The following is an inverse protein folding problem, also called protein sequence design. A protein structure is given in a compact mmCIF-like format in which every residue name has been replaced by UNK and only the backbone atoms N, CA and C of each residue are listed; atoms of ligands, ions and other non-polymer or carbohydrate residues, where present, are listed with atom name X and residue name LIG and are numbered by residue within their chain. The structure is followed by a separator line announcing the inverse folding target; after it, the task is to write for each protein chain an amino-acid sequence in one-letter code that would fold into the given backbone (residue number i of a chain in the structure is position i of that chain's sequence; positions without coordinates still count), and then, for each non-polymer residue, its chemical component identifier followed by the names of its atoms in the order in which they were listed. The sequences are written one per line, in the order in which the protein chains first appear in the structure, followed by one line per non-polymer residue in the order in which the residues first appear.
data_IF_779364419896
#
_entry.id   IF_779364419896
#
_cell.length_a   1.000
_cell.length_b   1.000
_cell.length_c   1.000
_cell.angle_alpha   90.00
_cell.angle_beta   90.00
_cell.angle_gamma   90.00
#
_symmetry.space_group_name_H-M   'P 1'
#
loop_
_entity.id
_entity.type
_entity.pdbx_description
1 polymer ?
#
# COMPACT_ATOMS: atom_id res chain seq x y z
N UNK A 1 20.64 -6.44 -0.24
CA UNK A 1 18.66 -7.01 0.66
C UNK A 1 17.96 -7.65 1.67
N UNK A 2 18.80 -9.22 1.73
CA UNK A 2 19.03 -10.43 2.83
C UNK A 2 18.81 -9.37 3.89
N UNK A 3 20.07 -8.67 4.27
CA UNK A 3 20.36 -8.45 5.76
C UNK A 3 19.18 -7.46 6.00
N UNK A 4 18.54 -6.67 5.20
CA UNK A 4 17.84 -5.76 5.55
C UNK A 4 16.52 -6.36 5.98
N UNK A 5 15.98 -7.75 5.36
CA UNK A 5 15.26 -7.94 5.07
C UNK A 5 14.95 -8.97 6.78
N UNK A 6 16.26 -9.34 7.47
CA UNK A 6 16.51 -9.99 8.35
C UNK A 6 16.13 -8.53 9.31
N UNK A 7 16.69 -7.46 9.39
CA UNK A 7 16.45 -6.31 11.09
C UNK A 7 15.42 -6.40 10.53
N UNK A 8 14.38 -6.13 9.39
CA UNK A 8 12.89 -5.70 9.25
C UNK A 8 11.89 -6.88 10.15
N UNK A 9 12.10 -8.32 10.13
CA UNK A 9 11.81 -9.48 11.05
C UNK A 9 11.76 -9.05 12.50
N UNK A 10 13.39 -8.73 12.90
CA UNK A 10 13.81 -8.71 14.22
C UNK A 10 12.73 -7.43 14.55
N UNK A 11 12.61 -6.16 13.99
CA UNK A 11 11.41 -5.31 14.40
C UNK A 11 10.43 -5.39 14.71
N UNK A 12 9.55 -6.12 13.70
CA UNK A 12 8.76 -6.61 13.14
C UNK A 12 8.31 -7.69 14.60
N UNK A 13 8.73 -7.81 15.39
CA UNK A 13 8.58 -9.32 16.26
C UNK A 13 8.10 -8.07 17.62
N UNK A 14 8.55 -7.02 17.56
CA UNK A 14 8.17 -6.25 18.82
C UNK A 14 6.79 -6.09 18.56
N UNK A 15 5.91 -5.75 17.60
CA UNK A 15 4.36 -5.91 17.69
C UNK A 15 4.03 -7.42 17.91
N UNK A 16 4.34 -8.55 17.93
CA UNK A 16 3.52 -9.80 18.48
C UNK A 16 2.98 -9.66 20.03
N UNK A 17 2.06 -10.15 19.78
CA UNK A 17 1.14 -10.16 20.95
C UNK A 17 1.21 -11.69 21.78
N UNK A 18 1.13 -12.19 22.55
CA UNK A 18 1.34 -13.20 23.70
C UNK A 18 0.13 -14.39 23.33
N UNK A 19 -0.88 -14.02 22.58
CA UNK A 19 -1.38 -14.67 22.02
C UNK A 19 -1.35 -15.11 20.47
N UNK A 20 -0.19 -14.77 19.98
CA UNK A 20 0.53 -14.95 18.43
C UNK A 20 -0.24 -14.07 17.52
N UNK A 21 -0.55 -13.27 17.71
CA UNK A 21 -1.40 -12.23 17.03
C UNK A 21 -0.55 -11.01 16.97
N UNK A 22 -1.09 -9.92 15.74
CA UNK A 22 0.03 -8.70 15.97
C UNK A 22 -1.16 -7.26 15.84
N UNK A 23 -0.61 -6.65 16.85
CA UNK A 23 -0.86 -5.34 17.00
C UNK A 23 0.03 -4.08 16.54
N UNK A 24 -1.01 -3.42 16.27
CA UNK A 24 -0.50 -1.78 15.94
C UNK A 24 0.45 -1.15 16.99
N UNK A 25 0.44 -1.36 17.72
CA UNK A 25 1.75 -0.69 18.55
C UNK A 25 2.31 -1.82 19.66
N UNK A 26 3.05 -2.11 20.31
CA UNK A 26 3.89 -2.99 21.22
C UNK A 26 2.77 -3.86 22.27
N UNK A 27 2.18 -2.70 22.56
CA UNK A 27 1.04 -3.21 23.83
C UNK A 27 -0.48 -2.39 23.53
N UNK A 28 -0.83 -2.87 22.25
CA UNK A 28 -2.24 -2.35 21.92
C UNK A 28 -3.32 -3.42 21.74
N UNK A 29 -2.89 -4.51 21.82
CA UNK A 29 -4.26 -5.54 21.58
C UNK A 29 -3.82 -5.75 20.05
N UNK A 30 -4.35 -7.45 19.82
CA UNK A 30 -4.18 -8.02 18.39
C UNK A 30 -5.35 -7.19 17.30
N UNK A 31 -4.88 -7.32 16.27
CA UNK A 31 -5.60 -6.72 14.65
C UNK A 31 -5.65 -7.78 13.76
N UNK A 32 -6.78 -8.39 13.41
CA UNK A 32 -6.70 -8.80 12.52
C UNK A 32 -6.20 -8.60 10.77
N UNK A 33 -6.44 -7.37 10.54
CA UNK A 33 -5.80 -6.59 9.40
C UNK A 33 -4.49 -7.34 9.63
N UNK A 34 -3.77 -6.95 10.24
CA UNK A 34 -2.32 -6.52 11.06
C UNK A 34 -1.79 -7.50 11.34
N UNK A 35 -2.48 -8.57 11.53
CA UNK A 35 -1.80 -10.15 11.82
C UNK A 35 -2.06 -10.56 10.25
N UNK A 36 -2.81 -11.07 9.37
CA UNK A 36 -2.75 -11.07 8.20
C UNK A 36 -1.63 -10.61 7.17
N UNK A 37 -1.50 -9.26 7.30
CA UNK A 37 -0.78 -8.42 6.61
C UNK A 37 0.59 -9.49 6.93
N UNK A 38 1.07 -8.95 7.99
CA UNK A 38 2.53 -9.55 8.94
C UNK A 38 2.34 -11.27 8.57
N UNK A 39 1.34 -12.41 8.55
CA UNK A 39 1.64 -13.36 8.16
C UNK A 39 2.40 -13.57 6.69
N UNK A 40 1.57 -13.07 6.20
CA UNK A 40 1.63 -12.90 4.38
C UNK A 40 3.17 -12.64 4.20
N UNK A 41 3.08 -11.19 4.64
CA UNK A 41 4.81 -11.36 4.40
C UNK A 41 5.75 -11.75 5.05
N UNK A 42 5.39 -12.40 6.13
CA UNK A 42 6.75 -13.18 7.04
C UNK A 42 6.84 -14.81 5.60
N UNK A 43 5.30 -15.22 5.38
CA UNK A 43 5.23 -16.87 4.27
C UNK A 43 6.28 -16.24 3.24
N UNK A 44 6.42 -15.16 2.94
CA UNK A 44 7.37 -14.99 1.28
C UNK A 44 8.28 -14.40 1.37
N UNK A 45 8.76 -13.87 2.79
CA UNK A 45 10.38 -13.45 3.24
C UNK A 45 10.27 -15.14 3.49
N UNK A 46 9.92 -15.76 3.76
CA UNK A 46 10.70 -17.03 4.63
C UNK A 46 11.21 -18.46 3.17
N UNK A 47 10.73 -17.61 2.16
CA UNK A 47 11.68 -18.03 0.42
C UNK A 47 12.73 -17.38 0.03
N UNK A 48 13.04 -16.91 1.30
CA UNK A 48 14.65 -16.08 0.89
C UNK A 48 15.60 -16.12 2.31
N UNK A 49 15.09 -16.45 3.52
CA UNK A 49 15.33 -16.76 4.65
C UNK A 49 15.19 -17.88 5.82
N UNK A 50 15.96 -18.74 6.26
CA UNK A 50 15.82 -19.30 7.16
C UNK A 50 15.36 -19.08 8.62
N UNK A 51 15.69 -17.55 8.95
CA UNK A 51 15.38 -17.47 10.33
C UNK A 51 13.55 -17.28 10.76
N UNK A 52 13.10 -17.05 9.53
CA UNK A 52 11.72 -17.01 9.96
C UNK A 52 10.96 -18.15 10.98
N UNK A 53 10.35 -18.05 11.96
CA UNK A 53 10.14 -18.79 12.84
C UNK A 53 8.55 -19.73 11.86
N UNK A 54 8.40 -20.88 11.25
CA UNK A 54 7.35 -21.18 10.73
C UNK A 54 6.18 -21.61 11.50
N UNK A 55 6.22 -21.78 13.01
CA UNK A 55 5.36 -22.08 14.42
C UNK A 55 4.67 -20.74 14.59
N UNK A 56 6.10 -19.66 14.47
CA UNK A 56 5.15 -18.63 15.12
C UNK A 56 3.94 -18.24 13.71
N UNK A 57 4.55 -17.99 12.00
CA UNK A 57 3.44 -17.62 11.36
C UNK A 57 2.18 -18.31 11.40
N UNK A 58 2.43 -19.83 11.71
CA UNK A 58 1.48 -20.95 11.57
C UNK A 58 0.60 -20.26 13.14
N UNK A 59 0.63 -20.13 14.10
CA UNK A 59 0.12 -19.62 14.80
C UNK A 59 -0.65 -18.56 15.20
N UNK A 60 0.13 -16.67 14.09
CA UNK A 60 -1.15 -16.54 13.60
C UNK A 60 -2.13 -16.71 12.71
N UNK A 61 -1.47 -17.45 11.73
CA UNK A 61 -2.94 -17.72 10.94
C UNK A 61 -3.76 -18.75 11.77
N UNK A 62 -3.85 -19.48 12.54
CA UNK A 62 -4.61 -20.30 13.74
C UNK A 62 -5.06 -19.43 14.19
N UNK A 63 -4.87 -18.37 15.18
CA UNK A 63 -5.46 -17.17 15.69
C UNK A 63 -6.66 -16.40 14.27
N UNK A 64 -5.70 -16.29 13.18
CA UNK A 64 -6.76 -15.09 12.59
C UNK A 64 -8.08 -16.56 11.98
N UNK A 65 -8.07 -17.78 11.91
CA UNK A 65 -8.84 -18.55 11.12
C UNK A 65 -9.96 -18.63 12.80
N UNK A 66 -9.20 -18.48 14.45
CA UNK A 66 -10.18 -18.69 14.99
C UNK A 66 -11.53 -16.85 15.23
N UNK A 67 -10.85 -16.31 14.49
CA UNK A 67 -11.85 -15.14 14.35
C UNK A 67 -12.81 -14.82 13.74
N UNK A 68 -12.85 -15.93 13.29
CA UNK A 68 -14.09 -16.02 11.48
C UNK A 68 -15.58 -16.37 12.29
N UNK A 69 -16.54 -15.48 11.77
CA UNK A 69 -17.80 -15.31 12.23
C UNK A 69 -17.99 -16.89 11.14
N UNK A 70 -19.57 -17.76 12.32
CA UNK A 70 -20.30 -18.53 11.64
C UNK A 70 -20.56 -18.20 9.77
N UNK A 71 -20.76 -16.93 9.88
CA UNK A 71 -21.35 -16.65 8.44
C UNK A 71 -20.15 -16.66 7.28
N UNK A 72 -18.74 -17.01 7.56
CA UNK A 72 -17.50 -16.83 6.90
C UNK A 72 -16.94 -15.58 6.62
N UNK A 73 -17.57 -14.56 7.72
CA UNK A 73 -16.77 -12.76 7.70
C UNK A 73 -15.96 -12.93 8.76
N UNK A 74 -15.10 -11.74 8.29
CA UNK A 74 -14.06 -11.30 9.46
C UNK A 74 -14.26 -10.13 9.79
N UNK A 75 -14.31 -9.65 11.14
CA UNK A 75 -14.26 -7.93 11.59
C UNK A 75 -13.05 -7.73 12.52
N UNK A 76 -12.79 -6.37 12.36
CA UNK A 76 -11.48 -6.42 12.80
C UNK A 76 -12.16 -6.48 14.50
N UNK A 77 -10.35 -6.87 15.23
CA UNK A 77 -10.13 -6.35 16.49
C UNK A 77 -9.62 -5.10 16.94
N UNK A 78 -9.60 -4.34 17.61
CA UNK A 78 -9.01 -3.45 18.85
C UNK A 78 -9.44 -2.02 17.61
N UNK A 79 -8.81 -0.88 17.84
CA UNK A 79 -8.46 0.46 17.31
C UNK A 79 -8.91 0.41 15.97
N UNK A 80 -9.88 0.70 15.10
CA UNK A 80 -9.87 1.23 13.64
C UNK A 80 -8.90 2.27 13.31
N UNK A 81 -7.65 1.88 12.40
CA UNK A 81 -6.82 3.18 11.70
C UNK A 81 -6.92 3.03 10.24
N UNK A 82 -7.77 2.11 9.37
CA UNK A 82 -7.30 1.80 7.98
C UNK A 82 -9.10 1.81 7.86
N UNK A 83 -9.78 2.67 8.00
CA UNK A 83 -10.96 2.99 7.92
C UNK A 83 -11.78 1.66 6.68
N UNK A 84 -11.19 2.20 5.51
CA UNK A 84 -11.55 1.21 4.05
C UNK A 84 -10.87 -0.30 3.94
N UNK A 85 -10.29 -0.63 4.80
CA UNK A 85 -9.90 -2.02 5.09
C UNK A 85 -10.66 -2.81 6.37
N UNK A 86 -10.39 -1.60 7.43
CA UNK A 86 -11.25 -2.22 8.67
C UNK A 86 -12.31 -2.21 9.18
N UNK A 87 -13.60 -1.49 8.21
CA UNK A 87 -14.47 -0.65 8.42
C UNK A 87 -15.25 -1.38 8.40
N UNK A 88 -16.41 -1.77 8.94
CA UNK A 88 -17.24 -2.79 9.44
C UNK A 88 -18.78 -2.10 8.36
N UNK A 89 -18.19 -1.22 7.88
CA UNK A 89 -19.71 -0.70 7.50
C UNK A 89 -20.18 -1.03 6.04
N UNK A 90 -19.19 -1.58 5.60
CA UNK A 90 -19.42 -2.08 3.88
C UNK A 90 -19.18 -3.51 4.03
N UNK A 91 -20.39 -4.25 5.11
CA UNK A 91 -20.30 -5.51 5.46
C UNK A 91 -19.12 -6.55 5.54
N UNK A 92 -17.89 -5.95 6.10
CA UNK A 92 -16.03 -6.50 5.97
C UNK A 92 -15.84 -7.03 5.18
N UNK A 93 -16.54 -6.94 3.82
CA UNK A 93 -16.21 -7.48 2.71
C UNK A 93 -14.46 -7.33 2.57
N UNK A 94 -14.00 -5.82 2.28
CA UNK A 94 -12.51 -5.81 2.32
C UNK A 94 -11.73 -7.21 3.34
N UNK A 95 -12.03 -6.61 4.25
CA UNK A 95 -11.10 -7.20 5.67
C UNK A 95 -11.09 -8.88 5.00
N UNK A 96 -12.63 -9.40 5.05
CA UNK A 96 -12.56 -10.95 4.92
C UNK A 96 -11.68 -11.13 3.26
N UNK A 97 -12.29 -10.64 2.31
CA UNK A 97 -11.54 -10.90 1.39
C UNK A 97 -9.61 -10.35 1.24
N UNK A 98 -9.43 -9.87 2.07
CA UNK A 98 -7.83 -9.88 2.77
C UNK A 98 -7.21 -10.78 3.42
N UNK A 99 -8.22 -11.21 4.55
CA UNK A 99 -7.71 -12.62 5.36
C UNK A 99 -7.94 -13.73 4.29
N UNK A 100 -8.87 -13.83 3.46
CA UNK A 100 -8.74 -15.22 2.52
C UNK A 100 -7.86 -15.04 1.46
N UNK A 101 -7.08 -13.62 1.32
CA UNK A 101 -5.84 -13.76 0.19
C UNK A 101 -4.99 -14.54 1.37
N UNK A 102 -4.60 -14.02 2.49
CA UNK A 102 -3.29 -14.44 3.11
C UNK A 102 -3.52 -15.83 3.73
N UNK A 103 -4.60 -16.41 3.56
CA UNK A 103 -4.60 -17.96 3.62
C UNK A 103 -4.09 -18.36 2.57
N UNK A 104 -4.77 -17.94 1.01
CA UNK A 104 -4.65 -18.81 -0.18
C UNK A 104 -3.24 -18.48 -0.67
N UNK A 105 -2.19 -17.24 -0.07
CA UNK A 105 -0.73 -17.58 -0.45
C UNK A 105 -0.20 -18.33 0.37
N UNK A 106 -0.69 -18.93 1.20
CA UNK A 106 0.37 -19.89 1.69
C UNK A 106 0.03 -21.22 1.95
N UNK A 107 0.81 -21.93 1.28
CA UNK A 107 0.45 -23.34 0.70
C UNK A 107 -0.13 -24.35 2.01
N UNK A 108 0.52 -24.28 2.98
CA UNK A 108 0.51 -24.61 3.84
C UNK A 108 -1.26 -24.59 4.61
N UNK A 109 -1.45 -23.27 5.06
CA UNK A 109 -2.62 -22.57 5.39
C UNK A 109 -3.35 -23.06 4.71
N UNK A 110 -3.64 -22.90 3.50
CA UNK A 110 -4.34 -22.76 2.37
C UNK A 110 -5.00 -24.85 2.67
N UNK A 111 -4.11 -25.62 3.12
CA UNK A 111 -4.14 -26.91 3.36
C UNK A 111 -5.36 -26.84 4.77
N UNK A 112 -4.64 -26.63 5.43
CA UNK A 112 -5.02 -26.32 7.21
C UNK A 112 -6.26 -25.31 7.33
N UNK A 113 -6.44 -24.44 6.91
CA UNK A 113 -7.57 -23.89 7.48
C UNK A 113 -8.83 -23.86 6.03
N UNK A 114 -8.34 -24.91 4.80
CA UNK A 114 -9.63 -25.03 3.90
C UNK A 114 -11.06 -24.81 4.33
N UNK A 115 -11.61 -24.92 5.61
CA UNK A 115 -13.09 -24.93 5.99
C UNK A 115 -13.16 -23.76 6.25
N UNK A 116 -12.35 -22.62 6.64
CA UNK A 116 -12.56 -21.51 6.75
C UNK A 116 -12.30 -20.82 5.37
N UNK A 117 -11.56 -20.78 4.41
CA UNK A 117 -11.30 -20.18 3.30
C UNK A 117 -12.60 -20.96 2.72
N UNK A 118 -13.07 -22.11 2.41
CA UNK A 118 -14.78 -22.35 1.88
C UNK A 118 -15.60 -21.27 3.03
N UNK A 119 -15.59 -21.44 4.01
CA UNK A 119 -16.74 -20.38 4.47
C UNK A 119 -16.66 -18.88 4.35
N UNK A 120 -15.50 -18.71 4.25
CA UNK A 120 -14.90 -16.97 3.58
C UNK A 120 -15.35 -16.91 1.87
N UNK A 121 -15.27 -18.05 1.56
CA UNK A 121 -16.01 -17.51 -0.03
C UNK A 121 -17.54 -17.71 -0.65
N UNK A 122 -17.85 -18.72 0.42
CA UNK A 122 -19.69 -18.70 0.35
C UNK A 122 -19.77 -17.35 0.84
N UNK A 123 -19.35 -16.29 1.98
CA UNK A 123 -19.49 -15.62 2.39
C UNK A 123 -19.51 -14.73 1.08
N UNK A 124 -18.40 -14.23 0.62
CA UNK A 124 -17.65 -13.34 -0.70
C UNK A 124 -19.08 -13.58 -1.66
N UNK A 125 -19.20 -14.90 -2.25
CA UNK A 125 -20.23 -15.23 -3.23
C UNK A 125 -21.48 -14.33 -2.99
N UNK A 126 -22.23 -14.87 -1.89
CA UNK A 126 -23.77 -14.73 -1.62
C UNK A 126 -23.88 -12.61 -1.19
N UNK A 127 -22.21 -12.27 -0.87
CA UNK A 127 -21.97 -10.52 -1.14
C UNK A 127 -22.49 -10.03 -2.47
N UNK A 128 -21.28 -11.16 -3.67
CA UNK A 128 -20.40 -10.02 -4.74
C UNK A 128 -21.92 -9.22 -5.64
N UNK A 129 -23.07 -9.48 -5.85
CA UNK A 129 -23.98 -8.94 -6.24
C UNK A 129 -23.84 -7.33 -5.89
N UNK A 130 -24.17 -7.36 -3.98
CA UNK A 130 -23.90 -5.97 -3.49
C UNK A 130 -23.15 -5.40 -3.42
N UNK A 131 -21.69 -6.39 -3.75
CA UNK A 131 -20.66 -5.10 -3.99
C UNK A 131 -20.59 -4.01 -4.72
N UNK A 132 -20.88 -2.74 -3.89
CA UNK A 132 -21.05 -1.87 -5.00
C UNK A 132 -19.64 -0.69 -5.04
N UNK A 133 -18.71 -1.43 -4.17
CA UNK A 133 -17.19 -0.26 -3.74
C UNK A 133 -16.05 -0.50 -4.13
N UNK A 134 -15.32 -0.42 -5.49
CA UNK A 134 -14.68 -1.00 -6.32
C UNK A 134 -13.35 -1.52 -5.40
N UNK A 135 -13.06 -0.42 -4.27
CA UNK A 135 -11.77 -1.15 -3.16
C UNK A 135 -12.44 -2.58 -2.68
N UNK A 136 -13.27 -2.61 -2.50
CA UNK A 136 -13.81 -3.95 -1.85
C UNK A 136 -13.93 -5.27 -2.71
N UNK A 137 -14.65 -4.74 -3.99
CA UNK A 137 -14.48 -5.62 -5.56
C UNK A 137 -13.25 -5.78 -5.88
N UNK A 138 -12.06 -4.93 -6.11
CA UNK A 138 -10.85 -5.57 -5.71
C UNK A 138 -9.90 -6.54 -5.09
N UNK A 139 -10.29 -6.44 -4.06
CA UNK A 139 -9.64 -7.08 -3.21
C UNK A 139 -10.29 -8.66 -3.05
N UNK A 140 -11.82 -8.60 -2.95
CA UNK A 140 -12.67 -10.00 -3.12
C UNK A 140 -12.50 -10.66 -4.46
N UNK A 141 -12.08 -9.72 -5.72
CA UNK A 141 -11.38 -10.38 -6.95
C UNK A 141 -10.56 -11.23 -7.20
N UNK A 142 -9.47 -10.55 -6.18
CA UNK A 142 -8.53 -11.19 -6.02
C UNK A 142 -8.29 -12.43 -5.65
N UNK A 143 -8.92 -12.47 -4.17
CA UNK A 143 -9.26 -13.44 -3.49
C UNK A 143 -9.86 -14.76 -4.06
N UNK A 144 -10.90 -14.64 -5.20
CA UNK A 144 -11.71 -15.52 -6.21
C UNK A 144 -10.62 -15.78 -6.95
N UNK A 145 -9.95 -15.64 -7.67
CA UNK A 145 -8.45 -15.87 -8.93
C UNK A 145 -7.89 -16.46 -8.03
N UNK A 146 -7.54 -16.20 -6.65
CA UNK A 146 -6.33 -17.11 -6.09
C UNK A 146 -6.60 -18.07 -5.47
N UNK A 147 -8.20 -18.29 -5.24
CA UNK A 147 -8.48 -19.51 -4.89
C UNK A 147 -9.22 -20.53 -6.26
N UNK A 148 -9.46 -19.88 -7.41
CA UNK A 148 -9.83 -20.79 -8.55
C UNK A 148 -11.58 -20.66 -8.47
N UNK A 149 -12.23 -19.72 -7.81
CA UNK A 149 -13.59 -19.50 -7.37
C UNK A 149 -14.78 -19.54 -8.78
N UNK A 150 -15.55 -20.56 -9.10
CA UNK A 150 -16.73 -20.22 -9.83
C UNK A 150 -16.73 -18.94 -10.40
N UNK A 151 -16.71 -17.63 -9.83
CA UNK A 151 -17.79 -16.21 -9.69
C UNK A 151 -16.52 -15.40 -10.14
N UNK A 152 -14.92 -16.01 -10.10
CA UNK A 152 -13.89 -15.25 -10.53
C UNK A 152 -14.00 -14.32 -11.84
N UNK A 153 -14.65 -14.85 -12.71
CA UNK A 153 -14.57 -14.15 -13.97
C UNK A 153 -15.75 -13.22 -13.85
N UNK A 154 -16.71 -13.43 -13.18
CA UNK A 154 -18.27 -12.17 -13.04
C UNK A 154 -17.19 -11.30 -12.22
N UNK A 155 -16.99 -11.60 -11.09
CA UNK A 155 -16.48 -10.68 -9.88
C UNK A 155 -15.62 -9.71 -11.07
N UNK A 156 -14.09 -10.40 -11.39
CA UNK A 156 -13.48 -9.84 -12.27
C UNK A 156 -14.24 -8.14 -13.69
N UNK A 157 -15.34 -9.04 -14.57
CA UNK A 157 -15.71 -8.70 -15.54
C UNK A 157 -16.75 -7.35 -14.66
N UNK A 158 -16.78 -7.39 -13.78
CA UNK A 158 -17.89 -6.45 -12.71
C UNK A 158 -16.71 -5.33 -12.27
N UNK A 159 -15.57 -5.84 -12.07
CA UNK A 159 -14.13 -4.80 -11.49
C UNK A 159 -13.98 -4.05 -12.73
N UNK A 160 -13.74 -4.80 -14.06
CA UNK A 160 -13.44 -3.96 -15.19
C UNK A 160 -14.75 -2.67 -15.71
N UNK A 161 -16.19 -3.05 -15.36
CA UNK A 161 -17.30 -2.04 -15.58
C UNK A 161 -16.51 -0.79 -14.75
N UNK A 162 -16.19 -0.94 -13.72
CA UNK A 162 -16.33 0.09 -12.58
C UNK A 162 -14.49 0.97 -13.00
N UNK A 163 -14.28 0.71 -13.78
CA UNK A 163 -12.93 1.45 -14.34
C UNK A 163 -12.70 2.58 -15.10
N UNK A 164 -12.03 3.75 -15.05
CA UNK A 164 -11.59 4.50 -15.50
C UNK A 164 -10.99 4.44 -16.45
N UNK A 165 -10.91 4.96 -17.95
CA UNK A 165 -10.09 4.85 -18.51
C UNK A 165 -9.87 6.28 -19.37
N UNK A 166 -8.50 6.71 -19.19
CA UNK A 166 -8.18 8.03 -20.13
C UNK A 166 -7.54 7.46 -21.21
N UNK A 167 -8.11 7.34 -22.36
CA UNK A 167 -7.43 7.12 -23.82
C UNK A 167 -6.08 8.47 -24.17
N UNK A 168 -6.50 9.39 -24.02
CA UNK A 168 -5.54 9.95 -24.31
C UNK A 168 -3.81 9.71 -23.64
N UNK A 169 -4.07 9.28 -22.34
CA UNK A 169 -3.08 8.59 -21.86
C UNK A 169 -2.46 7.25 -21.65
N UNK A 170 -3.94 6.59 -22.26
CA UNK A 170 -3.51 5.25 -22.21
C UNK A 170 -3.53 4.76 -20.77
N UNK A 171 -4.00 4.86 -19.62
CA UNK A 171 -4.37 4.76 -18.93
C UNK A 171 -6.16 4.08 -17.95
N UNK A 172 -5.78 3.19 -17.65
CA UNK A 172 -6.89 2.51 -16.67
C UNK A 172 -6.98 2.34 -15.09
N UNK A 173 -7.89 3.09 -14.26
CA UNK A 173 -7.93 2.90 -12.61
C UNK A 173 -9.25 2.56 -12.42
N UNK A 174 -8.71 2.43 -11.12
CA UNK A 174 -10.00 2.44 -10.25
C UNK A 174 -10.47 4.13 -9.67
N UNK A 175 -11.14 4.75 -9.37
CA UNK A 175 -11.38 6.27 -8.59
C UNK A 175 -12.16 6.08 -7.09
N UNK A 176 -11.47 5.38 -6.43
CA UNK A 176 -11.52 5.21 -4.76
C UNK A 176 -10.58 6.33 -4.14
N UNK A 177 -10.73 6.25 -2.69
CA UNK A 177 -10.29 6.58 -1.71
C UNK A 177 -8.93 6.16 -1.62
N UNK A 178 -8.70 5.31 -1.90
CA UNK A 178 -7.35 4.04 -1.96
C UNK A 178 -6.99 3.69 -3.28
N UNK A 179 -6.88 4.35 -4.38
CA UNK A 179 -6.83 4.36 -6.11
C UNK A 179 -5.96 3.59 -6.46
N UNK A 180 -4.68 3.93 -5.89
CA UNK A 180 -3.15 3.11 -6.24
C UNK A 180 -3.57 1.50 -5.51
N UNK A 181 -4.34 1.33 -4.63
CA UNK A 181 -4.31 -0.02 -3.73
C UNK A 181 -5.50 -0.43 -4.44
N UNK A 182 -6.65 -0.15 -5.02
CA UNK A 182 -7.16 -0.61 -5.74
C UNK A 182 -6.95 -1.07 -7.11
N UNK A 183 -6.64 -0.18 -7.98
CA UNK A 183 -5.92 -0.43 -9.06
C UNK A 183 -5.08 -1.58 -9.02
N UNK A 184 -4.01 -1.66 -8.23
CA UNK A 184 -2.63 -2.53 -7.77
C UNK A 184 -3.37 -4.09 -7.66
N UNK A 185 -4.74 -4.40 -7.00
CA UNK A 185 -5.15 -5.73 -6.78
C UNK A 185 -6.53 -5.50 -8.02
N UNK A 186 -6.89 -4.66 -8.46
CA UNK A 186 -7.10 -5.13 -9.94
C UNK A 186 -6.27 -5.45 -10.91
N UNK A 187 -4.72 -4.93 -11.24
CA UNK A 187 -3.90 -5.52 -11.92
C UNK A 187 -3.63 -7.01 -11.55
N UNK A 188 -3.14 -7.64 -10.69
CA UNK A 188 -2.67 -8.65 -10.18
C UNK A 188 -3.79 -9.68 -10.29
N UNK A 189 -5.37 -9.45 -10.56
CA UNK A 189 -6.32 -10.15 -10.45
C UNK A 189 -6.09 -10.46 -12.30
N UNK A 190 -5.75 -9.08 -13.26
CA UNK A 190 -5.57 -8.47 -14.85
C UNK A 190 -4.34 -9.94 -15.43
N UNK A 191 -3.65 -9.97 -14.25
CA UNK A 191 -2.08 -10.93 -14.28
C UNK A 191 -2.24 -12.27 -14.33
N UNK A 192 -3.39 -12.64 -12.71
CA UNK A 192 -3.98 -13.97 -12.74
C UNK A 192 -4.91 -14.48 -14.60
N UNK A 193 -5.84 -13.67 -14.45
CA UNK A 193 -6.51 -14.10 -15.62
C UNK A 193 -5.76 -13.60 -17.44
N UNK A 194 -4.59 -13.84 -17.41
CA UNK A 194 -3.86 -13.66 -18.60
C UNK A 194 -3.84 -12.76 -19.42
N UNK A 195 -4.74 -11.56 -18.72
CA UNK A 195 -5.19 -9.87 -19.38
C UNK A 195 -4.08 -9.15 -19.50
N UNK A 196 -2.74 -9.69 -20.39
CA UNK A 196 -1.67 -8.51 -20.11
C UNK A 196 -1.67 -7.30 -21.05
N UNK A 197 -2.01 -7.74 -22.13
CA UNK A 197 -2.59 -6.32 -22.87
C UNK A 197 -3.19 -5.74 -22.34
N UNK A 198 -4.56 -5.69 -21.44
CA UNK A 198 -5.44 -4.94 -21.13
C UNK A 198 -5.28 -4.22 -19.98
N UNK A 199 -4.07 -5.26 -19.34
CA UNK A 199 -3.07 -4.69 -18.20
C UNK A 199 -2.00 -3.38 -18.42
N UNK A 200 -1.74 -3.38 -19.62
CA UNK A 200 -0.99 -2.44 -20.10
C UNK A 200 -1.56 -0.90 -19.65
N UNK A 201 -2.38 -0.61 -19.91
CA UNK A 201 -2.85 0.90 -19.57
C UNK A 201 -2.79 0.75 -18.19
N UNK A 202 -3.20 -0.48 -17.20
CA UNK A 202 -3.43 -0.39 -15.38
C UNK A 202 -2.35 0.13 -15.02
N UNK A 203 -1.05 -0.68 -15.81
CA UNK A 203 0.06 -0.50 -15.42
C UNK A 203 0.64 1.04 -15.56
N UNK A 204 0.59 1.18 -16.53
CA UNK A 204 0.62 2.64 -17.26
C UNK A 204 0.62 3.84 -16.07
N UNK A 205 -0.69 3.61 -15.75
CA UNK A 205 -1.34 4.67 -14.46
C UNK A 205 -0.45 4.16 -12.97
N UNK A 206 -0.26 3.08 -12.85
CA UNK A 206 0.24 3.18 -11.31
C UNK A 206 1.86 3.42 -11.52
N UNK A 207 2.41 2.60 -12.86
CA UNK A 207 4.01 3.38 -12.86
C UNK A 207 3.65 5.30 -12.62
N UNK A 208 2.90 5.61 -12.87
CA UNK A 208 3.08 7.22 -12.97
C UNK A 208 2.40 7.52 -11.62
N UNK A 209 2.35 6.99 -10.65
CA UNK A 209 1.60 6.93 -9.30
C UNK A 209 2.86 7.09 -7.91
N UNK A 210 4.08 6.79 -8.59
CA UNK A 210 5.12 6.34 -7.68
C UNK A 210 5.79 7.21 -7.33
N UNK A 211 6.47 7.28 -6.03
CA UNK A 211 7.13 8.26 -5.26
C UNK A 211 8.51 8.37 -5.85
N UNK A 212 9.52 9.19 -5.58
CA UNK A 212 10.90 9.53 -6.13
C UNK A 212 11.47 7.83 -5.63
N UNK A 213 11.22 7.54 -4.44
CA UNK A 213 12.06 6.37 -4.28
C UNK A 213 11.84 5.20 -5.25
N UNK A 214 11.05 5.19 -5.76
CA UNK A 214 10.38 4.10 -6.90
C UNK A 214 9.25 3.14 -6.16
N UNK A 215 9.21 3.42 -4.94
CA UNK A 215 7.80 3.02 -4.15
C UNK A 215 6.31 4.24 -4.16
N UNK A 216 5.43 3.35 -3.70
CA UNK A 216 4.42 4.66 -3.22
C UNK A 216 4.71 5.59 -2.36
N UNK A 217 3.17 6.46 -2.20
CA UNK A 217 3.30 7.37 -1.06
C UNK A 217 2.90 6.61 0.20
N UNK A 218 1.98 5.82 0.17
CA UNK A 218 1.61 5.16 1.45
C UNK A 218 2.02 3.32 1.75
N UNK A 219 1.82 2.92 2.79
CA UNK A 219 2.21 1.78 2.89
C UNK A 219 1.55 0.64 2.42
N UNK A 220 0.45 0.76 2.44
CA UNK A 220 -0.49 -0.48 1.50
C UNK A 220 0.05 -0.33 0.06
N UNK A 221 -0.29 0.89 -0.65
CA UNK A 221 0.21 1.55 -2.04
C UNK A 221 1.37 0.76 -2.34
N UNK A 222 2.53 1.17 -1.37
CA UNK A 222 3.43 0.25 -1.42
C UNK A 222 3.82 -1.16 -1.96
N UNK A 223 2.66 -1.75 -0.82
CA UNK A 223 3.01 -3.08 -0.75
C UNK A 223 2.02 -3.78 -1.93
N UNK A 224 1.17 -3.37 -2.26
CA UNK A 224 0.13 -4.19 -3.37
C UNK A 224 0.65 -3.48 -4.45
N UNK A 225 0.98 -2.20 -4.76
CA UNK A 225 1.29 -1.57 -6.10
C UNK A 225 2.40 -1.97 -6.66
N UNK A 226 3.62 -2.38 -5.66
CA UNK A 226 4.96 -2.84 -5.84
C UNK A 226 4.64 -4.18 -6.44
N UNK A 227 4.18 -5.36 -5.72
CA UNK A 227 3.56 -6.62 -5.96
C UNK A 227 3.06 -7.08 -7.54
N UNK A 228 1.96 -5.59 -7.37
CA UNK A 228 1.48 -6.22 -8.80
C UNK A 228 2.35 -5.70 -10.20
N UNK A 229 2.98 -4.49 -10.11
CA UNK A 229 4.20 -4.33 -10.99
C UNK A 229 5.11 -5.34 -11.40
N UNK A 230 5.54 -5.56 -10.29
CA UNK A 230 6.55 -6.94 -10.46
C UNK A 230 5.59 -8.42 -11.38
N UNK A 231 4.53 -8.35 -10.76
CA UNK A 231 3.96 -9.71 -11.05
C UNK A 231 3.43 -9.74 -12.91
N UNK A 232 3.59 -8.63 -12.96
CA UNK A 232 3.02 -8.49 -14.37
C UNK A 232 4.37 -8.20 -15.04
N UNK A 233 5.17 -7.34 -14.90
CA UNK A 233 7.08 -6.77 -15.62
C UNK A 233 7.35 -8.49 -15.75
N UNK A 234 7.42 -9.26 -14.54
CA UNK A 234 7.61 -10.48 -14.56
C UNK A 234 6.63 -11.52 -15.82
N UNK A 235 5.50 -11.21 -16.45
CA UNK A 235 5.27 -11.77 -17.87
C UNK A 235 5.47 -11.32 -19.01
N UNK A 236 5.40 -9.91 -18.74
CA UNK A 236 5.78 -9.18 -20.15
C UNK A 236 7.10 -8.86 -20.85
N UNK A 237 8.15 -8.37 -19.45
CA UNK A 237 9.19 -8.41 -20.30
C UNK A 237 9.62 -9.20 -20.71
N UNK A 238 10.88 -8.71 -22.21
CA UNK A 238 11.32 -9.86 -22.70
C UNK A 238 12.67 -10.46 -22.36
N UNK A 239 13.04 -11.48 -22.64
CA UNK A 239 14.13 -11.78 -22.35
C UNK A 239 15.31 -11.39 -22.34
N UNK A 240 15.72 -10.11 -23.13
CA UNK A 240 16.65 -9.74 -22.87
C UNK A 240 16.64 -8.25 -23.32
N UNK A 241 17.54 -7.42 -22.45
CA UNK A 241 17.68 -5.58 -22.77
C UNK A 241 18.65 -5.18 -23.44
N UNK A 242 18.43 -4.73 -25.03
CA UNK A 242 19.03 -4.30 -25.79
C UNK A 242 18.82 -2.79 -26.58
N UNK A 243 18.82 -1.43 -25.97
CA UNK A 243 18.21 -0.54 -26.07
C UNK A 243 18.83 0.56 -26.29
N UNK A 244 18.61 1.70 -26.92
CA UNK A 244 19.16 3.08 -26.78
C UNK A 244 17.87 3.96 -26.41
N UNK A 245 18.12 4.70 -25.27
CA UNK A 245 17.55 5.70 -24.95
C UNK A 245 18.11 7.11 -25.63
N UNK A 246 17.65 7.97 -26.37
CA UNK A 246 18.00 9.45 -26.83
C UNK A 246 17.40 10.25 -26.52
N UNK A 247 17.58 11.17 -25.26
CA UNK A 247 17.18 11.94 -24.38
C UNK A 247 18.12 13.92 -25.11
N UNK A 248 17.21 14.33 -25.47
CA UNK A 248 16.95 15.84 -26.12
C UNK A 248 16.76 16.30 -25.23
N UNK A 249 16.90 17.85 -25.12
CA UNK A 249 16.40 18.56 -24.38
C UNK A 249 17.36 19.92 -24.54
N UNK A 250 16.94 21.46 -25.34
CA UNK A 250 17.35 22.42 -25.63
C UNK A 250 18.59 22.02 -27.13
N UNK A 251 19.72 22.22 -26.69
CA UNK A 251 20.69 22.14 -27.90
C UNK A 251 21.61 20.42 -27.88
N UNK A 252 21.28 19.92 -26.44
CA UNK A 252 22.08 18.43 -25.76
C UNK A 252 21.28 17.78 -26.06
N UNK A 253 22.33 16.53 -26.27
CA UNK A 253 21.30 15.78 -26.85
C UNK A 253 22.36 13.87 -25.70
N UNK A 254 22.12 13.56 -25.26
CA UNK A 254 22.48 12.22 -24.35
C UNK A 254 21.99 10.70 -24.90
N UNK A 255 22.90 9.94 -24.91
CA UNK A 255 22.44 8.65 -25.08
C UNK A 255 23.16 7.94 -24.01
N UNK A 256 22.16 7.16 -23.59
CA UNK A 256 22.11 5.67 -23.18
C UNK A 256 21.71 4.43 -23.64
N UNK A 257 22.55 3.73 -23.63
CA UNK A 257 22.94 1.89 -24.06
C UNK A 257 22.68 1.06 -22.79
N UNK A 258 21.13 0.40 -23.02
CA UNK A 258 21.04 -0.50 -22.01
C UNK A 258 21.32 -2.10 -22.61
N UNK A 259 22.00 -2.89 -22.12
CA UNK A 259 21.60 -3.91 -22.27
C UNK A 259 21.73 -4.91 -21.33
N UNK A 260 21.46 -6.36 -21.57
CA UNK A 260 21.12 -7.27 -19.71
C UNK A 260 22.61 -7.39 -19.52
N UNK A 261 23.67 -6.77 -19.30
CA UNK A 261 24.56 -6.94 -18.13
C UNK A 261 24.64 -5.89 -17.41
N UNK A 262 23.98 -4.73 -17.75
CA UNK A 262 23.54 -3.65 -16.73
C UNK A 262 22.59 -3.64 -16.20
N UNK A 263 21.67 -4.03 -15.90
CA UNK A 263 20.13 -4.37 -15.62
C UNK A 263 20.19 -3.24 -14.30
N UNK A 264 21.17 -3.13 -13.20
CA UNK A 264 20.72 -2.56 -11.88
C UNK A 264 21.37 -1.16 -12.52
N UNK A 265 22.04 -0.61 -13.54
CA UNK A 265 22.74 1.10 -13.56
C UNK A 265 21.15 1.48 -13.78
N UNK A 266 20.96 2.50 -12.73
CA UNK A 266 20.48 3.88 -12.73
C UNK A 266 21.04 5.05 -13.34
N UNK A 267 21.03 5.41 -14.40
CA UNK A 267 21.18 6.83 -14.86
C UNK A 267 20.61 8.00 -15.06
N UNK A 268 21.27 8.51 -13.95
CA UNK A 268 20.55 10.03 -13.65
C UNK A 268 21.51 11.33 -13.91
N UNK A 269 20.48 11.97 -14.80
CA UNK A 269 21.01 13.20 -15.39
C UNK A 269 20.01 14.61 -14.57
N UNK A 270 20.90 15.65 -14.43
CA UNK A 270 20.21 16.73 -13.66
C UNK A 270 20.35 17.67 -15.47
N UNK A 271 18.66 18.45 -15.52
CA UNK A 271 18.34 18.80 -16.41
C UNK A 271 18.05 20.22 -15.84
N UNK A 272 18.94 21.32 -16.73
CA UNK A 272 18.69 22.85 -16.41
C UNK A 272 17.66 23.27 -16.00
N UNK A 273 17.26 23.99 -15.38
CA UNK A 273 15.67 24.57 -15.06
C UNK A 273 14.85 25.52 -16.09
N UNK A 274 15.54 26.21 -16.93
CA UNK A 274 15.07 26.63 -17.34
C UNK A 274 14.96 25.46 -19.02
N UNK A 275 14.66 25.08 -18.80
CA UNK A 275 14.22 23.68 -20.06
C UNK A 275 12.58 23.38 -19.72
N UNK A 276 12.26 23.95 -21.11
CA UNK A 276 10.63 23.86 -20.97
C UNK A 276 9.98 22.36 -21.57
N UNK A 277 10.87 22.04 -22.60
CA UNK A 277 10.39 20.72 -23.55
C UNK A 277 11.52 19.38 -23.42
N UNK A 278 11.25 18.20 -23.30
CA UNK A 278 12.07 17.58 -23.29
C UNK A 278 11.53 16.09 -24.60
N UNK A 279 12.22 15.46 -25.30
CA UNK A 279 12.37 14.52 -26.27
C UNK A 279 12.71 13.32 -25.86
N UNK A 280 12.18 12.33 -25.62
CA UNK A 280 12.59 11.02 -25.42
C UNK A 280 12.46 9.75 -26.98
N UNK A 281 13.35 9.34 -27.23
CA UNK A 281 13.42 8.63 -28.38
C UNK A 281 14.08 7.11 -27.68
N UNK A 282 13.73 6.16 -27.80
CA UNK A 282 13.39 4.60 -27.08
C UNK A 282 13.38 4.16 -29.13
N UNK A 283 15.07 3.02 -29.20
CA UNK A 283 14.86 2.31 -30.44
C UNK A 283 15.58 1.22 -29.59
N UNK A 284 15.35 -0.30 -30.32
CA UNK A 284 15.85 -1.29 -29.47
C UNK A 284 14.62 -2.74 -29.18
N UNK A 285 14.96 -3.14 -28.56
CA UNK A 285 14.22 -4.19 -27.68
C UNK A 285 14.54 -4.06 -26.28
N UNK A 286 13.16 -3.90 -25.19
CA UNK A 286 13.94 -4.72 -23.50
C UNK A 286 12.71 -3.81 -22.91
N UNK A 287 12.77 -3.90 -21.52
CA UNK A 287 11.78 -3.03 -20.81
C UNK A 287 13.01 -2.54 -19.72
N UNK A 288 12.17 -0.90 -19.62
CA UNK A 288 12.93 0.25 -18.74
C UNK A 288 11.90 0.97 -18.72
N UNK A 289 12.09 1.95 -17.69
CA UNK A 289 11.00 3.25 -16.85
C UNK A 289 12.16 3.82 -17.26
N UNK A 290 11.10 5.43 -17.36
CA UNK A 290 11.56 6.66 -18.54
C UNK A 290 11.09 7.56 -17.13
N UNK A 291 11.88 8.03 -16.27
CA UNK A 291 11.60 8.80 -14.93
C UNK A 291 11.42 10.70 -15.07
N UNK A 292 10.73 11.33 -15.25
CA UNK A 292 11.20 12.77 -14.71
C UNK A 292 10.65 13.38 -13.21
N UNK A 293 11.69 13.67 -12.84
CA UNK A 293 11.85 13.30 -10.84
C UNK A 293 11.58 15.25 -11.31
N UNK A 294 10.72 16.09 -10.52
CA UNK A 294 10.48 17.33 -9.89
C UNK A 294 10.58 17.70 -8.53
N UNK A 295 11.60 18.22 -8.26
CA UNK A 295 12.25 19.08 -7.03
C UNK A 295 11.32 20.59 -6.98
N UNK A 296 10.12 20.47 -6.29
CA UNK A 296 10.01 21.79 -6.12
C UNK A 296 9.97 22.76 -4.61
N UNK A 297 10.43 23.63 -4.87
CA UNK A 297 10.79 25.30 -3.39
C UNK A 297 9.88 25.64 -3.36
N UNK A 298 8.15 25.32 -2.87
CA UNK A 298 7.67 26.12 -2.51
C UNK A 298 7.54 26.89 -1.31
N UNK A 299 6.95 28.21 -1.55
CA UNK A 299 6.84 28.56 -0.54
C UNK A 299 5.86 27.96 0.86
N UNK A 300 6.68 28.39 1.96
CA UNK A 300 6.00 28.07 3.65
C UNK A 300 4.62 29.00 4.25
N UNK A 301 3.72 28.31 3.34
CA UNK A 301 2.18 28.85 3.98
C UNK A 301 0.90 27.99 4.96
N UNK A 302 0.40 28.96 5.42
CA UNK A 302 -0.65 27.50 6.26
C UNK A 302 -1.48 27.09 5.66
N UNK A 303 -1.75 25.88 5.78
CA UNK A 303 -2.36 25.49 4.64
C UNK A 303 -3.52 24.44 5.82
N UNK A 304 -5.04 24.19 5.62
CA UNK A 304 -5.71 23.19 6.39
C UNK A 304 -6.50 22.56 5.28
N UNK A 305 -6.52 20.89 5.22
CA UNK A 305 -7.94 20.26 4.54
C UNK A 305 -8.48 19.18 5.39
N UNK A 306 -9.51 19.16 5.80
CA UNK A 306 -10.36 18.61 7.06
C UNK A 306 -9.41 18.35 8.33
N UNK A 307 -8.42 19.26 8.47
CA UNK A 307 -8.22 19.38 9.95
C UNK A 307 -7.78 20.73 10.04
N UNK A 308 -8.06 20.96 11.62
CA UNK A 308 -7.84 22.47 11.93
C UNK A 308 -6.51 21.87 12.97
N UNK A 309 -5.21 23.03 12.68
CA UNK A 309 -4.27 23.11 13.21
C UNK A 309 -4.03 24.15 14.49
N UNK A 310 -4.22 24.69 15.58
CA UNK A 310 -3.61 26.01 16.19
C UNK A 310 -2.68 25.26 17.14
N UNK A 311 -2.10 26.46 17.07
CA UNK A 311 -0.42 26.49 17.62
C UNK A 311 -0.75 27.90 18.34
N UNK A 312 -0.06 27.75 19.53
CA UNK A 312 0.08 29.12 20.98
C UNK A 312 1.15 28.74 21.11
N UNK A 313 2.13 29.65 21.50
CA UNK A 313 3.62 29.70 22.42
C UNK A 313 3.16 30.23 23.61
N UNK A 314 3.22 29.69 24.58
CA UNK A 314 3.18 29.80 26.04
C UNK A 314 4.51 30.74 26.64
N UNK A 315 4.13 31.49 27.42
CA UNK A 315 4.93 32.22 28.01
C UNK A 315 5.87 31.21 29.34
N UNK A 316 7.22 31.51 29.05
CA UNK A 316 7.99 31.06 29.86
C UNK A 316 8.57 31.46 30.97
N UNK A 317 8.74 32.79 30.34
CA UNK A 317 9.97 33.70 31.27
C UNK A 317 11.30 33.47 30.95
N UNK A 318 11.85 32.55 29.76
CA UNK A 318 13.14 32.19 29.51
C UNK A 318 13.25 32.29 27.80
N UNK A 319 13.96 33.31 27.53
CA UNK A 319 14.34 33.22 25.79
C UNK A 319 15.07 31.85 25.05
N UNK A 320 15.34 30.88 26.23
CA UNK A 320 15.86 29.57 25.86
C UNK A 320 14.80 28.68 25.55
N UNK A 321 13.63 28.72 26.36
CA UNK A 321 12.55 27.81 26.41
C UNK A 321 11.52 27.72 25.78
N UNK A 322 11.19 26.98 24.28
CA UNK A 322 10.35 27.17 23.65
C UNK A 322 9.15 26.16 23.95
N UNK A 323 8.20 26.33 25.10
CA UNK A 323 6.70 25.77 25.42
C UNK A 323 5.72 25.80 24.09
N UNK A 324 5.44 25.63 23.43
CA UNK A 324 4.88 25.43 22.06
C UNK A 324 3.44 24.07 22.43
N UNK A 325 2.13 24.86 22.25
CA UNK A 325 0.70 23.93 22.72
C UNK A 325 0.44 23.67 21.30
N UNK A 326 0.14 22.44 20.89
CA UNK A 326 -0.58 21.90 19.86
C UNK A 326 -1.78 21.58 19.85
N UNK A 327 -2.41 21.76 19.32
CA UNK A 327 -4.10 21.41 19.16
C UNK A 327 -4.17 21.04 17.64
N UNK A 328 -4.85 19.74 17.53
CA UNK A 328 -4.99 19.45 16.11
C UNK A 328 -7.11 18.53 16.76
N UNK A 329 -7.68 18.74 15.32
CA UNK A 329 -9.00 17.90 15.30
C UNK A 329 -9.22 17.88 13.84
N UNK A 330 -9.81 17.08 13.63
CA UNK A 330 -10.73 16.25 12.40
C UNK A 330 -11.72 16.88 12.39
N UNK A 331 -11.90 17.37 11.18
CA UNK A 331 -13.52 17.92 10.52
C UNK A 331 -13.77 17.26 10.11
N UNK A 332 -15.13 16.94 10.74
CA UNK A 332 -15.95 15.45 10.08
C UNK A 332 -16.64 15.68 9.06
N UNK A 333 -17.34 15.37 7.94
CA UNK A 333 -17.93 15.26 7.34
C UNK A 333 -18.93 14.28 7.00
N UNK A 334 -20.49 14.30 6.65
CA UNK A 334 -21.31 13.62 6.87
C UNK A 334 -21.28 12.31 7.53
N UNK A 335 -21.28 10.94 6.75
CA UNK A 335 -20.72 9.99 7.83
C UNK A 335 -19.43 9.45 8.06
N UNK A 336 -18.57 10.23 7.91
CA UNK A 336 -17.25 10.36 8.05
C UNK A 336 -16.84 10.96 9.12
N UNK A 337 -16.60 10.21 10.14
CA UNK A 337 -16.89 10.80 11.68
C UNK A 337 -15.85 11.21 12.39
N UNK A 338 -14.60 10.30 11.59
CA UNK A 338 -13.54 10.40 12.41
C UNK A 338 -12.23 9.87 10.90
N UNK A 339 -10.60 10.46 11.46
CA UNK A 339 -9.31 10.37 10.51
C UNK A 339 -9.57 8.78 10.53
N UNK A 340 -8.51 8.78 9.86
CA UNK A 340 -7.52 6.85 9.56
C UNK A 340 -6.64 7.38 10.88
N UNK A 341 -5.28 6.45 11.09
CA UNK A 341 -3.87 6.69 11.83
C UNK A 341 -4.00 8.62 11.26
N UNK A 342 -3.49 9.02 12.35
CA UNK A 342 -3.38 10.52 12.01
C UNK A 342 -1.75 11.15 12.64
N UNK A 343 -0.69 11.56 11.91
CA UNK A 343 0.74 11.91 12.82
C UNK A 343 0.60 13.32 12.81
N UNK A 344 1.34 13.96 13.80
CA UNK A 344 1.40 15.23 13.65
C UNK A 344 3.07 15.54 14.13
N UNK A 345 3.63 16.38 13.47
CA UNK A 345 5.25 16.27 13.15
C UNK A 345 5.50 18.09 13.66
N UNK A 346 6.08 18.17 14.64
CA UNK A 346 6.62 19.22 15.01
C UNK A 346 8.20 19.24 14.67
N UNK A 347 8.47 20.94 13.74
CA UNK A 347 9.74 20.91 12.93
C UNK A 347 10.20 22.06 14.07
N UNK A 348 11.44 22.15 14.81
CA UNK A 348 12.29 23.01 15.08
C UNK A 348 12.60 23.83 14.52
N UNK A 349 12.84 25.28 14.64
CA UNK A 349 13.59 26.13 14.81
C UNK A 349 15.00 25.78 14.33
N UNK A 350 15.90 26.31 13.44
CA UNK A 350 17.29 26.18 14.24
C UNK A 350 17.94 26.27 15.16
N UNK A 351 18.82 25.43 15.84
CA UNK A 351 19.08 25.78 16.92
C UNK A 351 18.38 25.11 18.76
N UNK A 352 17.12 25.00 17.58
CA UNK A 352 16.37 24.42 19.16
C UNK A 352 16.70 22.59 19.40
N UNK A 353 16.38 22.24 20.48
CA UNK A 353 16.72 20.67 20.78
C UNK A 353 15.47 20.47 21.56
N UNK A 354 15.62 18.98 21.50
CA UNK A 354 13.93 18.37 22.72
C UNK A 354 14.86 18.31 24.08
N UNK A 355 14.24 18.51 24.94
CA UNK A 355 14.12 17.10 25.81
C UNK A 355 14.06 16.17 26.20
N UNK A 356 13.88 15.32 26.66
CA UNK A 356 14.20 14.05 27.07
C UNK A 356 12.31 13.46 26.90
N UNK A 357 11.77 14.07 27.59
CA UNK A 357 10.40 13.70 27.27
C UNK A 357 9.54 15.14 27.08
N UNK A 358 9.70 15.62 25.26
CA UNK A 358 9.46 16.76 25.64
C UNK A 358 7.64 17.04 25.12
N UNK A 359 6.70 15.50 25.55
CA UNK A 359 5.65 16.06 25.48
C UNK A 359 4.85 16.07 27.20
N UNK A 360 4.09 17.17 27.40
CA UNK A 360 3.08 17.20 28.32
C UNK A 360 2.30 18.01 28.42
N UNK A 361 1.25 17.53 28.95
CA UNK A 361 -0.17 17.91 29.08
C UNK A 361 -1.35 17.17 28.27
N UNK A 362 -0.83 16.21 27.97
CA UNK A 362 -1.74 15.77 26.78
C UNK A 362 -2.97 14.88 27.25
N UNK A 363 -4.11 15.22 26.28
CA UNK A 363 -5.61 15.21 26.43
C UNK A 363 -5.79 13.80 26.61
N UNK A 364 -6.71 13.29 27.44
CA UNK A 364 -7.23 11.90 27.58
C UNK A 364 -8.01 11.50 26.45
N UNK A 365 -8.56 12.27 25.62
CA UNK A 365 -9.55 12.48 24.68
C UNK A 365 -8.76 12.32 23.43
N UNK A 366 -8.78 11.55 22.38
CA UNK A 366 -8.46 11.84 21.06
C UNK A 366 -9.30 12.52 20.19
N UNK A 367 -9.72 13.64 20.21
CA UNK A 367 -10.51 14.01 18.88
C UNK A 367 -10.12 13.97 17.19
N UNK A 368 -9.24 12.44 17.33
CA UNK A 368 -8.85 12.62 15.51
C UNK A 368 -9.74 10.91 15.30
N UNK A 369 -9.34 10.68 16.61
CA UNK A 369 -9.90 9.40 16.23
C UNK A 369 -10.31 8.41 17.54
#
# INVERSE_FOLDING_TARGET
ATNLLRQGYQNQMRYRQTDGSFGVWEKSGSSVFLTAFVATSMQTASKYMNDIDAAMVEKALDWLASKQHSSGRFDEIGKVWHKDMQGGLRNGVALTSYVLTALLENDIAKVKHAVVIQNGMNYLSNQLALINNPYDLSIATYAMMLNGHTMKKEALDKLIDMSISDNNKNERYWGTTNQIETTAYALLSFVMAEKYLDGIPVMNWLVNQRYVTGSFPRTQDTFVGLKALTKLAEKISPSRNDYTVQLKYKKNTKYFNINSEQIDVQNFLEIPEDTKKLEINVGGIGFGLLEVIYQFDLNLVNFEHRFKLDLEKQNTGSDYELRLRVCANYIPELTDSQSNMALIEVTLPSGYVVDRNPISEQTTVNPIQ
#
